data_IF_561584730933
#
_entry.id   IF_561584730933
#
_cell.length_a   1.000
_cell.length_b   1.000
_cell.length_c   1.000
_cell.angle_alpha   90.00
_cell.angle_beta   90.00
_cell.angle_gamma   90.00
#
_symmetry.space_group_name_H-M   'P 1'
#
loop_
_entity.id
_entity.type
_entity.pdbx_description
1 polymer ?
#
# COMPACT_ATOMS: atom_id res chain seq x y z
N UNK A 1 53.41 17.39 -27.39
CA UNK A 1 53.72 16.38 -26.82
C UNK A 1 54.75 15.88 -25.51
N UNK A 2 54.06 15.82 -24.57
CA UNK A 2 54.83 14.97 -23.28
C UNK A 2 53.55 14.29 -22.90
N UNK A 3 53.51 12.77 -22.68
CA UNK A 3 52.60 12.00 -21.98
C UNK A 3 53.23 11.66 -20.57
N UNK A 4 52.50 11.30 -19.70
CA UNK A 4 52.30 10.63 -18.54
C UNK A 4 51.15 9.65 -18.41
N UNK A 5 51.80 8.48 -18.21
CA UNK A 5 51.10 7.41 -17.54
C UNK A 5 51.47 6.68 -15.89
N UNK A 6 49.90 6.44 -15.63
CA UNK A 6 49.63 6.06 -14.23
C UNK A 6 50.29 5.17 -13.35
N UNK A 7 50.80 5.12 -11.87
CA UNK A 7 51.34 4.34 -11.06
C UNK A 7 50.43 3.51 -10.70
N UNK A 8 50.37 2.00 -10.86
CA UNK A 8 49.86 0.66 -9.66
C UNK A 8 50.68 0.72 -8.65
N UNK A 9 49.88 0.53 -7.47
CA UNK A 9 50.68 -0.37 -6.02
C UNK A 9 49.90 -1.13 -5.80
N UNK A 10 49.87 -2.56 -5.40
CA UNK A 10 49.48 -3.83 -4.90
C UNK A 10 49.54 -3.85 -3.56
N UNK A 11 48.80 -3.91 -2.87
CA UNK A 11 48.76 -4.67 -1.85
C UNK A 11 48.04 -6.12 -1.19
N UNK A 12 48.83 -7.03 -0.92
CA UNK A 12 48.21 -8.58 -0.98
C UNK A 12 48.01 -8.86 0.70
N UNK A 13 47.41 -9.80 1.04
CA UNK A 13 47.24 -10.76 2.03
C UNK A 13 46.77 -10.17 3.63
N UNK A 14 45.67 -11.07 4.28
CA UNK A 14 45.89 -12.66 4.12
C UNK A 14 44.36 -13.04 4.91
N UNK A 15 44.21 -14.27 4.23
CA UNK A 15 42.94 -15.06 4.69
C UNK A 15 43.47 -16.08 6.10
N UNK A 16 42.72 -16.08 6.75
CA UNK A 16 42.97 -16.97 8.16
C UNK A 16 41.85 -17.54 8.24
N UNK A 17 41.97 -18.93 7.81
CA UNK A 17 40.77 -19.93 8.15
C UNK A 17 41.34 -20.70 9.04
N UNK A 18 40.50 -20.68 9.66
CA UNK A 18 40.25 -22.18 11.19
C UNK A 18 38.98 -22.59 11.37
N UNK A 19 38.15 -24.07 10.19
CA UNK A 19 37.47 -24.68 11.00
C UNK A 19 38.04 -25.71 12.47
N UNK A 20 37.16 -25.49 13.49
CA UNK A 20 36.84 -26.74 14.08
C UNK A 20 35.21 -27.17 15.01
N UNK A 21 34.71 -28.30 14.68
CA UNK A 21 33.96 -28.55 15.45
C UNK A 21 33.87 -29.15 16.98
N UNK A 22 32.69 -29.38 17.89
CA UNK A 22 32.49 -30.30 19.07
C UNK A 22 31.84 -29.57 19.59
N UNK A 23 30.39 -30.52 19.79
CA UNK A 23 29.30 -30.25 20.53
C UNK A 23 29.85 -30.36 22.26
N UNK A 24 28.51 -29.98 23.27
CA UNK A 24 28.17 -31.09 23.97
C UNK A 24 27.42 -29.71 25.05
N UNK A 25 26.34 -30.81 25.60
CA UNK A 25 25.60 -30.55 26.36
C UNK A 25 25.64 -29.76 28.01
N UNK A 26 24.30 -29.15 28.33
CA UNK A 26 24.17 -29.72 29.95
C UNK A 26 24.71 -28.23 31.19
N UNK A 27 23.50 -27.80 31.50
CA UNK A 27 23.21 -27.95 33.31
C UNK A 27 23.54 -26.64 34.18
N UNK A 28 22.82 -25.89 34.93
CA UNK A 28 23.08 -25.02 35.74
C UNK A 28 22.83 -25.61 37.25
N UNK A 29 22.99 -25.34 38.55
CA UNK A 29 23.20 -24.17 39.10
C UNK A 29 23.91 -24.01 40.59
N UNK A 30 23.81 -23.33 41.07
CA UNK A 30 23.82 -23.10 43.10
C UNK A 30 25.87 -22.90 43.30
N UNK A 31 25.66 -21.95 44.64
CA UNK A 31 25.35 -20.94 45.32
C UNK A 31 26.24 -20.03 46.05
N UNK A 32 25.92 -19.22 46.23
CA UNK A 32 26.45 -18.44 47.61
C UNK A 32 27.24 -17.40 47.60
N UNK A 33 27.27 -15.77 47.66
CA UNK A 33 27.78 -15.85 49.19
C UNK A 33 28.75 -14.55 49.09
N UNK A 34 28.01 -12.87 49.69
CA UNK A 34 28.64 -12.00 50.26
C UNK A 34 29.49 -11.01 49.94
N UNK A 35 29.01 -9.64 50.15
CA UNK A 35 29.66 -8.87 50.57
C UNK A 35 30.96 -7.79 50.04
N UNK A 36 30.85 -6.62 49.65
CA UNK A 36 31.55 -5.64 49.90
C UNK A 36 32.10 -4.91 49.21
N UNK A 37 32.32 -3.59 49.85
CA UNK A 37 33.30 -2.55 49.46
C UNK A 37 34.05 -1.84 47.94
N UNK A 38 33.30 -0.28 47.51
CA UNK A 38 34.13 0.67 46.83
C UNK A 38 35.07 0.98 47.67
N UNK A 39 36.22 1.81 47.74
CA UNK A 39 36.44 3.07 47.20
C UNK A 39 37.42 3.19 45.82
N UNK A 40 37.23 4.07 44.92
CA UNK A 40 37.60 5.13 44.42
C UNK A 40 39.06 5.73 45.00
N UNK A 41 39.99 6.01 43.88
CA UNK A 41 40.88 6.90 43.63
C UNK A 41 41.37 7.16 41.98
N UNK A 42 41.26 8.53 42.12
CA UNK A 42 41.62 9.24 41.00
C UNK A 42 43.46 9.12 40.32
N UNK A 43 43.21 9.15 39.10
CA UNK A 43 44.66 9.86 38.49
C UNK A 43 44.41 10.66 37.46
N UNK A 44 44.77 11.86 37.38
CA UNK A 44 44.59 12.90 36.43
C UNK A 44 46.24 12.67 35.37
N UNK A 45 46.31 12.82 34.34
CA UNK A 45 47.57 13.55 33.64
C UNK A 45 46.81 14.44 32.47
N UNK A 46 47.17 15.66 32.57
CA UNK A 46 47.28 16.69 31.68
C UNK A 46 48.18 16.61 30.50
N UNK A 47 47.98 16.87 29.50
CA UNK A 47 49.07 16.97 28.07
C UNK A 47 48.56 17.97 26.89
N UNK A 48 49.24 19.33 26.86
CA UNK A 48 48.34 20.41 26.40
C UNK A 48 48.36 19.85 24.72
N UNK A 49 47.59 20.81 23.85
CA UNK A 49 47.51 20.52 22.25
C UNK A 49 47.11 22.56 22.02
N UNK A 50 47.96 23.01 21.05
CA UNK A 50 47.74 23.94 20.70
C UNK A 50 47.00 24.31 19.52
N UNK A 51 46.23 25.19 19.93
CA UNK A 51 45.27 25.14 18.84
C UNK A 51 45.43 25.77 16.98
N UNK A 52 44.70 24.62 16.41
CA UNK A 52 44.56 25.18 14.69
C UNK A 52 43.66 24.94 14.35
N UNK A 53 42.46 26.38 14.32
CA UNK A 53 41.19 26.67 13.91
C UNK A 53 40.86 26.25 12.64
N UNK A 54 39.96 24.96 12.55
CA UNK A 54 39.51 24.68 11.32
C UNK A 54 37.80 24.33 11.89
N UNK A 55 37.53 25.76 11.40
CA UNK A 55 35.79 25.51 11.46
C UNK A 55 35.05 24.86 11.06
N UNK A 56 34.71 23.83 11.54
CA UNK A 56 33.84 22.66 11.05
C UNK A 56 32.28 22.63 12.01
N UNK A 57 31.50 23.65 11.56
CA UNK A 57 29.91 23.89 12.42
C UNK A 57 29.58 22.82 11.90
N UNK A 58 29.24 21.41 13.22
CA UNK A 58 28.57 20.55 12.93
C UNK A 58 28.03 21.03 14.94
N UNK A 59 26.81 20.31 15.00
CA UNK A 59 25.68 20.57 16.28
C UNK A 59 25.21 21.81 16.81
N UNK A 60 24.34 22.54 16.40
CA UNK A 60 23.25 22.92 17.23
C UNK A 60 21.98 21.95 17.26
N UNK A 61 21.70 21.48 18.26
CA UNK A 61 20.79 21.13 18.34
C UNK A 61 19.49 22.04 19.07
N UNK A 62 18.51 22.59 18.12
CA UNK A 62 17.61 23.51 18.37
C UNK A 62 16.72 22.95 19.64
N UNK A 63 16.79 23.20 20.86
CA UNK A 63 16.39 23.12 21.71
C UNK A 63 15.62 24.32 21.18
N UNK A 64 14.05 24.67 21.90
CA UNK A 64 12.70 25.61 22.35
C UNK A 64 13.10 26.92 23.02
N UNK A 65 14.67 27.38 22.97
CA UNK A 65 15.07 29.03 23.86
C UNK A 65 15.76 29.82 22.48
N UNK A 66 15.92 29.17 21.35
CA UNK A 66 15.88 30.26 20.42
C UNK A 66 14.75 30.91 19.99
N UNK A 67 13.28 30.56 20.44
CA UNK A 67 11.76 31.81 20.02
C UNK A 67 12.17 33.07 21.17
N UNK A 68 12.94 33.75 20.78
CA UNK A 68 12.69 35.05 21.53
C UNK A 68 11.64 36.03 20.42
N UNK A 69 10.09 36.02 21.26
CA UNK A 69 9.21 37.35 20.95
C UNK A 69 8.49 37.36 20.14
N UNK A 70 8.28 35.99 19.66
CA UNK A 70 6.91 36.37 18.91
C UNK A 70 6.22 34.61 18.75
N UNK A 71 5.48 34.91 19.75
CA UNK A 71 4.76 33.46 19.76
C UNK A 71 4.21 32.68 18.98
N UNK A 72 4.59 31.54 18.70
CA UNK A 72 4.39 30.17 17.98
C UNK A 72 2.93 30.49 17.14
N UNK A 73 2.73 31.47 15.95
CA UNK A 73 1.97 31.69 15.01
C UNK A 73 1.06 30.15 14.65
N UNK A 74 0.07 29.59 15.73
CA UNK A 74 -0.49 28.00 15.54
C UNK A 74 -1.07 27.52 14.39
N UNK A 75 -2.44 28.17 14.61
CA UNK A 75 -3.07 27.54 13.64
C UNK A 75 -3.02 28.50 12.22
N UNK A 76 -2.87 29.44 12.01
CA UNK A 76 -2.62 30.90 11.74
C UNK A 76 -1.01 30.81 10.58
N UNK A 77 -0.13 29.85 10.92
CA UNK A 77 1.20 29.89 10.37
C UNK A 77 1.13 28.25 9.81
N UNK A 78 0.63 27.57 9.96
CA UNK A 78 0.08 26.23 9.86
C UNK A 78 -0.80 26.62 8.21
N UNK A 79 -2.06 27.59 8.28
CA UNK A 79 -2.32 28.33 6.79
C UNK A 79 -1.43 28.60 5.94
N UNK A 80 -0.44 29.26 6.73
CA UNK A 80 0.19 30.26 6.08
C UNK A 80 1.54 29.42 5.17
N UNK A 81 1.35 27.82 5.63
CA UNK A 81 2.32 27.21 5.19
C UNK A 81 2.06 26.11 4.22
N UNK A 82 0.49 26.10 4.46
CA UNK A 82 -0.38 25.44 3.52
C UNK A 82 -0.60 26.27 2.05
N UNK A 83 -0.46 27.82 2.44
CA UNK A 83 -0.64 28.15 1.16
C UNK A 83 0.48 28.46 -0.11
N UNK A 84 1.67 27.83 0.54
CA UNK A 84 2.88 27.83 -0.01
C UNK A 84 3.75 26.59 -0.63
N UNK A 85 2.61 25.38 -0.08
CA UNK A 85 2.99 24.15 -0.18
C UNK A 85 1.52 23.42 -0.68
N UNK A 86 0.90 24.08 -0.76
CA UNK A 86 -0.79 23.49 -1.47
C UNK A 86 -0.92 23.10 -2.73
N UNK A 87 0.21 22.93 -3.28
CA UNK A 87 0.24 22.27 -4.82
C UNK A 87 1.68 21.33 -4.56
N UNK A 88 2.13 20.93 -3.47
CA UNK A 88 2.67 20.43 -3.59
C UNK A 88 2.73 19.02 -2.38
N UNK A 89 3.59 18.03 -2.41
CA UNK A 89 2.73 16.77 -1.65
C UNK A 89 3.10 17.01 -0.20
N UNK A 90 3.39 17.98 0.50
CA UNK A 90 3.44 18.58 1.52
C UNK A 90 2.00 19.48 1.90
N UNK A 91 0.88 19.81 1.10
CA UNK A 91 -0.02 20.69 1.16
C UNK A 91 -1.37 19.95 2.24
N UNK A 92 -1.47 18.47 0.96
CA UNK A 92 -2.39 17.64 1.54
C UNK A 92 -2.16 17.25 3.49
N UNK A 93 -0.62 17.21 3.57
CA UNK A 93 0.23 16.96 5.26
C UNK A 93 -0.48 17.96 5.81
N UNK A 94 -0.25 19.26 5.50
CA UNK A 94 -0.50 20.25 6.34
C UNK A 94 -1.78 20.43 6.43
N UNK A 95 -2.57 20.28 5.27
CA UNK A 95 -4.54 20.32 5.57
C UNK A 95 -5.29 19.41 6.49
N UNK A 96 -4.58 18.30 6.38
CA UNK A 96 -5.25 17.21 7.58
C UNK A 96 -4.61 17.42 8.56
N UNK A 97 -3.10 18.34 9.02
CA UNK A 97 -2.97 18.41 10.79
C UNK A 97 -3.87 19.58 10.82
N UNK A 98 -4.02 20.82 9.93
CA UNK A 98 -4.74 21.94 10.22
C UNK A 98 -6.43 21.04 10.29
N UNK A 99 -7.06 20.64 9.93
CA UNK A 99 -8.47 19.77 10.31
C UNK A 99 -8.95 19.33 11.55
N UNK A 100 -7.03 18.53 12.21
CA UNK A 100 -7.40 17.76 12.66
C UNK A 100 -7.25 18.43 14.44
N UNK A 101 -6.08 19.84 13.74
CA UNK A 101 -5.77 20.11 15.50
C UNK A 101 -6.47 21.45 15.71
N UNK A 102 -6.77 21.73 14.87
CA UNK A 102 -7.86 23.71 14.68
C UNK A 102 -8.76 23.35 14.05
N UNK A 103 -9.36 22.14 14.09
CA UNK A 103 -11.03 22.00 13.66
C UNK A 103 -11.71 22.91 13.81
N UNK A 104 -12.18 23.22 15.67
CA UNK A 104 -12.99 23.89 15.65
C UNK A 104 -12.41 25.31 15.80
N UNK A 105 -11.48 25.99 15.12
CA UNK A 105 -11.00 27.35 15.21
C UNK A 105 -11.06 27.69 12.89
N UNK A 106 -11.68 26.98 12.53
CA UNK A 106 -11.52 27.22 11.30
C UNK A 106 -13.19 27.45 11.04
N UNK A 107 -13.24 28.23 9.78
CA UNK A 107 -15.05 28.28 9.50
C UNK A 107 -14.82 27.19 8.54
N UNK A 108 -16.45 26.74 8.49
CA UNK A 108 -16.73 25.85 7.43
C UNK A 108 -16.59 25.57 6.61
N UNK A 109 -16.44 26.88 5.44
CA UNK A 109 -15.79 26.79 4.32
C UNK A 109 -13.86 26.75 4.26
N UNK A 110 -13.39 26.98 5.52
CA UNK A 110 -11.74 26.97 5.77
C UNK A 110 -11.87 25.24 5.46
N UNK A 111 -13.02 24.73 6.63
CA UNK A 111 -13.04 23.13 6.73
C UNK A 111 -12.91 22.61 5.31
N UNK A 112 -13.81 22.74 4.70
CA UNK A 112 -14.28 22.41 3.65
C UNK A 112 -12.84 22.84 2.13
N UNK A 113 -12.71 23.89 2.42
CA UNK A 113 -10.87 24.07 1.14
C UNK A 113 -10.41 23.19 2.18
N UNK A 114 -9.73 22.80 3.27
CA UNK A 114 -9.00 21.94 3.20
C UNK A 114 -9.01 20.68 3.26
N UNK A 115 -10.67 20.18 3.57
CA UNK A 115 -11.19 18.63 3.34
C UNK A 115 -10.68 18.37 1.89
N UNK A 116 -10.83 19.60 0.68
CA UNK A 116 -10.50 19.46 -0.39
C UNK A 116 -8.99 19.23 -0.79
N UNK A 117 -8.40 19.47 -0.15
CA UNK A 117 -6.88 19.35 -0.29
C UNK A 117 -6.16 17.92 0.55
N UNK A 118 -7.08 17.36 1.33
CA UNK A 118 -7.18 15.96 1.79
C UNK A 118 -7.46 14.91 1.21
N UNK A 119 -7.71 15.23 -0.01
CA UNK A 119 -7.40 13.95 -1.57
C UNK A 119 -6.33 13.11 -1.36
N UNK A 120 -6.48 12.20 0.07
CA UNK A 120 -5.81 11.59 0.38
C UNK A 120 -5.49 10.70 -1.00
N UNK A 121 -6.15 10.10 -1.99
CA UNK A 121 -5.92 9.30 -2.91
C UNK A 121 -5.02 10.50 -3.98
N UNK A 122 -5.04 11.68 -4.25
CA UNK A 122 -4.21 12.14 -4.98
C UNK A 122 -2.59 12.41 -4.39
N UNK A 123 -2.54 12.58 -2.65
CA UNK A 123 -1.72 12.58 -2.79
C UNK A 123 -0.83 11.41 -2.21
N UNK A 124 -1.03 10.35 -2.52
CA UNK A 124 -0.83 9.11 -2.46
C UNK A 124 -0.50 8.52 -4.13
N UNK A 125 -1.38 9.01 -5.09
CA UNK A 125 -0.71 9.15 -6.55
C UNK A 125 -0.10 9.94 -7.08
N UNK A 126 0.39 10.88 -6.60
CA UNK A 126 1.21 11.87 -6.92
C UNK A 126 2.73 11.20 -6.20
N UNK A 127 2.36 10.20 -4.94
CA UNK A 127 3.66 10.49 -4.26
C UNK A 127 3.96 8.67 -5.30
N UNK A 128 3.06 7.79 -5.67
CA UNK A 128 3.32 7.45 -6.88
C UNK A 128 4.32 7.38 -7.88
N UNK A 129 3.62 8.49 -8.33
CA UNK A 129 4.30 8.86 -9.76
C UNK A 129 5.34 9.42 -9.84
N UNK A 130 6.12 10.28 -8.41
CA UNK A 130 7.58 10.26 -7.86
C UNK A 130 8.23 8.64 -7.85
N UNK A 131 7.68 8.30 -7.37
CA UNK A 131 8.99 6.84 -7.41
C UNK A 131 8.96 5.84 -8.36
N UNK A 132 8.10 6.07 -9.24
CA UNK A 132 7.87 5.63 -10.88
C UNK A 132 8.99 6.30 -11.45
N UNK A 133 8.85 7.28 -11.69
CA UNK A 133 10.15 8.18 -12.32
C UNK A 133 11.52 8.45 -11.31
N UNK A 134 11.68 8.03 -10.33
CA UNK A 134 12.54 7.47 -9.54
C UNK A 134 12.93 6.17 -9.92
N UNK A 135 12.64 5.79 -10.86
CA UNK A 135 12.83 3.74 -10.72
C UNK A 135 12.19 2.80 -9.72
N UNK A 136 11.74 3.37 -9.04
CA UNK A 136 10.85 2.36 -7.62
C UNK A 136 9.46 2.00 -8.17
N UNK A 137 9.25 1.30 -9.05
CA UNK A 137 8.18 0.77 -9.99
C UNK A 137 7.44 -0.40 -8.96
N UNK A 138 7.85 -0.66 -8.04
CA UNK A 138 7.11 -2.09 -6.70
C UNK A 138 6.58 -1.07 -5.66
N UNK A 139 7.53 0.48 -5.52
CA UNK A 139 7.22 0.97 -4.17
C UNK A 139 5.85 2.21 -4.92
N UNK A 140 6.08 2.46 -6.04
CA UNK A 140 4.85 2.95 -6.84
C UNK A 140 3.63 2.27 -6.74
N UNK A 141 3.60 1.05 -6.69
CA UNK A 141 2.36 0.28 -7.05
C UNK A 141 1.98 0.12 -5.61
N UNK A 142 2.80 -0.47 -4.62
CA UNK A 142 1.67 -0.41 -3.24
C UNK A 142 1.41 1.19 -2.58
N UNK A 143 1.82 2.13 -3.38
CA UNK A 143 1.10 3.50 -2.70
C UNK A 143 0.07 3.77 -3.46
N UNK A 144 0.15 3.52 -4.85
CA UNK A 144 -0.56 3.83 -5.92
C UNK A 144 -2.22 3.15 -5.41
N UNK A 145 -1.64 1.41 -4.62
CA UNK A 145 -2.73 0.83 -4.20
C UNK A 145 -3.44 1.43 -3.05
N UNK A 146 -2.75 1.87 -2.41
CA UNK A 146 -3.12 3.10 -1.14
C UNK A 146 -4.41 4.08 -1.44
N UNK A 147 -3.55 4.48 -3.00
CA UNK A 147 -4.83 5.50 -3.36
C UNK A 147 -5.91 5.30 -3.53
N UNK A 148 -5.80 3.89 -4.22
CA UNK A 148 -7.11 3.42 -4.48
C UNK A 148 -8.60 3.14 -3.18
N UNK A 149 -7.39 3.00 -2.35
CA UNK A 149 -7.96 2.73 -1.05
C UNK A 149 -8.73 3.45 -0.54
N UNK A 150 -8.22 4.80 -0.60
CA UNK A 150 -8.54 6.27 -0.09
C UNK A 150 -9.85 6.18 -0.51
N UNK A 151 -9.83 6.09 -2.12
CA UNK A 151 -10.95 6.57 -3.44
C UNK A 151 -11.31 5.70 -4.44
N UNK A 152 -12.14 4.36 -3.69
CA UNK A 152 -11.92 3.24 -4.87
C UNK A 152 -12.92 3.77 -5.94
N UNK A 153 -13.81 4.78 -6.27
CA UNK A 153 -14.95 5.57 -6.92
C UNK A 153 -13.58 6.08 -7.95
N UNK A 154 -12.52 6.41 -7.88
CA UNK A 154 -11.95 7.01 -8.71
C UNK A 154 -11.09 6.19 -9.76
N UNK A 155 -11.23 6.13 -10.89
CA UNK A 155 -11.01 5.35 -12.23
C UNK A 155 -9.55 5.13 -12.35
N UNK A 156 -8.85 6.97 -12.65
CA UNK A 156 -7.69 7.17 -13.12
C UNK A 156 -6.67 6.60 -12.07
N UNK A 157 -6.65 6.26 -11.10
CA UNK A 157 -6.00 5.58 -9.94
C UNK A 157 -5.59 4.11 -10.21
N UNK A 158 -6.79 3.70 -11.18
CA UNK A 158 -6.94 2.09 -11.33
C UNK A 158 -6.10 1.97 -12.25
N UNK A 159 -6.15 2.70 -13.79
CA UNK A 159 -5.58 3.18 -14.92
C UNK A 159 -4.02 3.46 -14.27
N UNK A 160 -3.90 4.17 -13.46
CA UNK A 160 -2.44 4.49 -13.18
C UNK A 160 -1.36 2.92 -12.78
N UNK A 161 -2.40 2.18 -12.16
CA UNK A 161 -2.16 1.20 -11.44
C UNK A 161 -1.60 -0.05 -12.48
N UNK A 162 -2.59 0.09 -13.33
CA UNK A 162 -2.12 -1.19 -14.73
C UNK A 162 -1.06 -0.39 -15.60
N UNK A 163 -0.90 0.80 -15.76
CA UNK A 163 0.57 1.19 -16.58
C UNK A 163 1.71 0.90 -15.49
N UNK A 164 1.73 0.78 -14.01
CA UNK A 164 2.68 0.34 -13.47
C UNK A 164 2.85 -1.51 -12.76
N UNK A 165 1.84 -1.90 -13.76
CA UNK A 165 1.71 -3.53 -13.64
C UNK A 165 2.01 -3.60 -14.96
N UNK A 166 2.22 -2.79 -16.60
CA UNK A 166 2.62 -3.12 -17.31
C UNK A 166 4.04 -2.94 -17.59
N UNK A 167 4.89 -2.23 -16.50
CA UNK A 167 6.32 -1.95 -16.31
C UNK A 167 6.57 -2.82 -15.78
N UNK A 168 5.93 -3.94 -15.04
CA UNK A 168 6.45 -4.74 -13.94
C UNK A 168 6.02 -6.35 -15.10
N UNK A 169 5.63 -6.62 -16.37
CA UNK A 169 5.32 -7.49 -16.90
C UNK A 169 4.22 -8.17 -16.89
N UNK A 170 3.43 -7.36 -15.59
CA UNK A 170 2.50 -8.27 -15.29
C UNK A 170 1.06 -7.90 -15.79
N UNK A 171 0.78 -7.99 -16.93
CA UNK A 171 -0.30 -7.78 -18.52
C UNK A 171 -1.42 -8.80 -17.83
N UNK A 172 -2.52 -8.21 -18.83
CA UNK A 172 -3.73 -9.45 -18.59
C UNK A 172 -4.93 -8.94 -17.62
N UNK A 173 -6.12 -8.95 -17.84
CA UNK A 173 -7.48 -8.97 -17.05
C UNK A 173 -7.19 -8.92 -15.40
N UNK A 174 -7.27 -7.25 -14.76
CA UNK A 174 -7.38 -7.32 -13.32
C UNK A 174 -8.51 -7.55 -12.53
N UNK A 175 -8.60 -7.98 -11.95
CA UNK A 175 -9.83 -7.92 -10.76
C UNK A 175 -9.86 -7.13 -9.54
N UNK A 176 -10.32 -5.71 -9.00
CA UNK A 176 -10.36 -5.14 -7.86
C UNK A 176 -11.85 -5.27 -7.27
N UNK A 177 -11.88 -5.81 -5.73
CA UNK A 177 -13.09 -5.69 -5.32
C UNK A 177 -12.99 -4.86 -4.12
N UNK A 178 -13.86 -3.70 -4.08
CA UNK A 178 -13.79 -2.83 -3.07
C UNK A 178 -12.06 -2.39 -3.10
N UNK A 179 -11.52 -2.46 -3.74
CA UNK A 179 -10.07 -1.63 -3.89
C UNK A 179 -8.83 -2.51 -3.59
N UNK A 180 -9.72 -3.93 -3.39
CA UNK A 180 -8.40 -4.78 -3.36
C UNK A 180 -8.32 -5.92 -4.26
N UNK A 181 -7.26 -6.12 -4.48
CA UNK A 181 -7.04 -7.47 -5.81
C UNK A 181 -7.25 -8.36 -4.64
N UNK A 182 -8.30 -9.23 -5.44
CA UNK A 182 -8.03 -10.55 -4.67
C UNK A 182 -7.15 -11.60 -5.17
N UNK A 183 -6.54 -12.68 -4.52
CA UNK A 183 -6.00 -13.98 -5.08
C UNK A 183 -6.74 -14.82 -5.56
N UNK A 184 -6.68 -14.89 -6.91
CA UNK A 184 -7.16 -15.69 -7.97
C UNK A 184 -6.15 -17.10 -8.03
N UNK A 185 -7.33 -17.86 -8.41
CA UNK A 185 -6.46 -19.59 -8.96
C UNK A 185 -6.71 -19.47 -10.24
N UNK A 186 -7.71 -18.80 -10.91
CA UNK A 186 -8.09 -18.37 -12.45
C UNK A 186 -7.83 -17.08 -12.49
N UNK A 187 -6.88 -16.60 -13.40
CA UNK A 187 -7.04 -15.50 -13.70
C UNK A 187 -8.43 -14.78 -14.75
N UNK A 188 -9.31 -13.13 -14.42
CA UNK A 188 -9.91 -12.94 -14.93
C UNK A 188 -9.84 -13.25 -16.37
N UNK A 189 -10.70 -13.23 -17.58
CA UNK A 189 -10.04 -12.90 -18.95
C UNK A 189 -11.79 -12.73 -19.89
N UNK A 190 -11.54 -12.19 -20.91
CA UNK A 190 -12.54 -11.97 -21.65
C UNK A 190 -13.01 -13.55 -22.80
N UNK A 191 -14.07 -14.00 -22.90
CA UNK A 191 -15.15 -14.78 -23.62
C UNK A 191 -16.08 -14.38 -23.98
N UNK A 192 -16.59 -14.35 -25.21
CA UNK A 192 -17.55 -13.58 -25.78
C UNK A 192 -17.92 -12.67 -25.70
N UNK A 193 -17.28 -11.28 -25.61
CA UNK A 193 -17.36 -10.22 -25.28
C UNK A 193 -17.77 -9.63 -23.83
N UNK A 194 -17.89 -10.50 -23.21
CA UNK A 194 -17.87 -10.86 -21.70
C UNK A 194 -16.86 -11.21 -20.80
N UNK A 195 -16.96 -10.06 -19.30
CA UNK A 195 -15.10 -10.33 -18.74
C UNK A 195 -15.99 -11.37 -17.79
N UNK A 196 -15.22 -12.58 -17.88
CA UNK A 196 -15.59 -13.82 -16.92
C UNK A 196 -14.19 -13.89 -15.75
N UNK A 197 -14.78 -13.96 -14.56
CA UNK A 197 -14.30 -13.54 -13.17
C UNK A 197 -14.16 -14.97 -12.54
N UNK A 198 -13.68 -15.34 -11.25
CA UNK A 198 -13.75 -16.74 -10.17
C UNK A 198 -14.95 -15.82 -9.37
N UNK A 199 -16.12 -17.02 -9.42
CA UNK A 199 -17.45 -16.68 -8.67
C UNK A 199 -16.81 -16.72 -7.34
N UNK A 200 -16.01 -17.16 -6.73
CA UNK A 200 -15.87 -17.60 -5.49
C UNK A 200 -15.22 -16.31 -4.82
N UNK A 201 -13.99 -15.80 -5.52
CA UNK A 201 -13.16 -14.69 -5.24
C UNK A 201 -14.04 -13.55 -5.06
N UNK A 202 -15.31 -13.29 -6.02
CA UNK A 202 -15.84 -12.10 -5.48
C UNK A 202 -16.79 -12.12 -4.98
N UNK A 203 -17.61 -13.62 -4.83
CA UNK A 203 -18.43 -13.62 -3.64
C UNK A 203 -17.52 -13.51 -1.60
N UNK A 204 -16.37 -14.47 -2.01
CA UNK A 204 -15.76 -13.68 -0.89
C UNK A 204 -15.72 -12.15 -0.62
N UNK A 205 -14.78 -11.53 -1.15
CA UNK A 205 -14.54 -10.35 -0.95
C UNK A 205 -16.04 -9.78 -0.69
N UNK A 206 -17.19 -9.80 -1.55
CA UNK A 206 -18.20 -9.39 -0.68
C UNK A 206 -18.93 -9.86 0.16
N UNK A 207 -18.13 -11.09 0.89
CA UNK A 207 -18.85 -11.81 2.26
C UNK A 207 -20.25 -12.30 2.16
N UNK A 208 -20.36 -12.60 0.77
CA UNK A 208 -21.44 -13.50 0.39
C UNK A 208 -20.65 -15.20 0.90
N UNK A 209 -22.16 -15.89 1.06
CA UNK A 209 -21.75 -17.41 1.42
C UNK A 209 -22.22 -18.23 0.34
N UNK A 210 -21.25 -19.24 -0.30
CA UNK A 210 -21.16 -20.30 -1.42
C UNK A 210 -21.40 -21.65 -1.04
N UNK A 211 -22.64 -21.92 -1.87
CA UNK A 211 -22.43 -23.21 -1.41
C UNK A 211 -22.49 -24.06 -2.97
N UNK A 212 -22.38 -25.48 -3.75
CA UNK A 212 -21.83 -26.08 -4.21
C UNK A 212 -22.89 -27.34 -4.37
N UNK A 213 -23.83 -27.45 -5.63
CA UNK A 213 -24.23 -28.75 -5.39
C UNK A 213 -23.92 -29.56 -6.64
N UNK A 214 -23.39 -30.73 -6.54
CA UNK A 214 -22.80 -32.02 -7.78
C UNK A 214 -23.84 -32.35 -8.16
N UNK A 215 -24.87 -32.70 -7.81
CA UNK A 215 -26.04 -33.23 -8.59
C UNK A 215 -26.50 -32.60 -9.68
N UNK A 216 -26.73 -31.09 -8.91
CA UNK A 216 -27.30 -30.60 -10.17
C UNK A 216 -26.18 -29.72 -10.95
N UNK A 217 -24.89 -29.54 -10.86
CA UNK A 217 -23.70 -28.87 -11.53
C UNK A 217 -24.50 -27.40 -11.10
N UNK A 218 -24.64 -26.61 -9.94
CA UNK A 218 -24.80 -25.68 -9.62
C UNK A 218 -24.41 -25.09 -8.62
N UNK A 219 -23.99 -23.54 -8.88
CA UNK A 219 -23.68 -22.97 -7.38
C UNK A 219 -24.36 -21.90 -6.96
N UNK A 220 -24.95 -21.91 -5.41
CA UNK A 220 -26.00 -20.76 -4.96
C UNK A 220 -24.83 -20.09 -3.96
N UNK A 221 -25.08 -18.48 -4.40
CA UNK A 221 -24.62 -17.68 -3.14
C UNK A 221 -25.80 -16.88 -2.84
N UNK A 222 -25.72 -16.68 -1.02
CA UNK A 222 -26.28 -16.10 -0.58
C UNK A 222 -25.92 -14.62 0.25
N UNK A 223 -26.14 -13.71 0.15
CA UNK A 223 -25.94 -12.56 1.19
C UNK A 223 -27.08 -11.00 1.16
N UNK A 224 -27.13 -11.08 2.32
CA UNK A 224 -28.30 -10.18 2.90
C UNK A 224 -29.77 -10.53 2.54
N UNK A 225 -29.92 -11.70 2.54
CA UNK A 225 -31.13 -12.19 1.65
C UNK A 225 -31.55 -12.65 0.52
N UNK A 226 -31.02 -12.30 -0.05
CA UNK A 226 -30.59 -12.37 -1.88
C UNK A 226 -29.89 -14.07 -2.18
N UNK A 227 -30.76 -14.53 -2.81
CA UNK A 227 -30.29 -15.86 -3.45
C UNK A 227 -29.56 -15.92 -4.70
N UNK A 228 -28.85 -16.11 -4.96
CA UNK A 228 -28.28 -16.40 -6.89
C UNK A 228 -27.30 -17.64 -6.63
N UNK A 229 -28.96 -18.44 -7.86
CA UNK A 229 -28.03 -20.13 -8.52
C UNK A 229 -28.12 -20.03 -9.92
N UNK A 230 -26.86 -20.48 -10.00
CA UNK A 230 -26.23 -20.42 -11.44
C UNK A 230 -25.65 -21.72 -11.46
N UNK A 231 -25.99 -22.53 -12.89
CA UNK A 231 -26.18 -23.80 -13.29
C UNK A 231 -24.54 -23.55 -14.39
N UNK A 232 -24.04 -24.62 -14.11
CA UNK A 232 -22.66 -25.14 -14.82
C UNK A 232 -23.15 -25.19 -16.44
N UNK A 233 -22.83 -24.54 -17.42
CA UNK A 233 -22.71 -24.78 -18.79
C UNK A 233 -24.05 -24.30 -19.36
N UNK A 234 -24.97 -24.07 -18.64
CA UNK A 234 -26.46 -23.34 -19.06
C UNK A 234 -26.23 -21.65 -18.61
N UNK A 235 -26.63 -20.82 -19.45
CA UNK A 235 -27.36 -19.97 -19.32
C UNK A 235 -28.46 -19.81 -18.70
N UNK A 236 -28.99 -20.75 -18.21
CA UNK A 236 -30.23 -19.79 -16.88
C UNK A 236 -29.58 -19.95 -15.85
N UNK A 237 -29.72 -18.85 -14.87
CA UNK A 237 -29.80 -18.54 -13.92
C UNK A 237 -30.83 -18.39 -12.66
N UNK A 238 -30.99 -18.43 -11.98
CA UNK A 238 -31.86 -17.80 -10.62
C UNK A 238 -31.66 -16.08 -9.82
N UNK A 239 -32.37 -15.80 -9.51
CA UNK A 239 -32.44 -14.73 -8.53
C UNK A 239 -33.62 -14.28 -7.45
N UNK A 240 -33.74 -14.67 -6.62
CA UNK A 240 -34.47 -14.34 -5.45
C UNK A 240 -35.83 -15.53 -6.03
N UNK A 241 -35.38 -16.75 -6.87
CA UNK A 241 -36.43 -17.84 -7.65
C UNK A 241 -36.77 -17.04 -8.95
N UNK A 242 -36.04 -15.84 -9.37
CA UNK A 242 -37.05 -15.60 -10.52
C UNK A 242 -35.47 -16.02 -11.41
N UNK A 243 -36.24 -16.43 -12.70
CA UNK A 243 -35.29 -17.17 -13.59
C UNK A 243 -34.60 -15.69 -14.56
N UNK A 244 -33.18 -15.67 -14.61
CA UNK A 244 -32.52 -15.03 -15.56
C UNK A 244 -31.72 -15.38 -16.08
N UNK A 245 -31.73 -15.01 -17.47
CA UNK A 245 -30.31 -15.39 -18.69
C UNK A 245 -29.18 -14.72 -18.48
N UNK A 246 -28.76 -15.19 -18.56
CA UNK A 246 -26.45 -14.96 -18.54
C UNK A 246 -26.11 -14.70 -19.94
N UNK A 247 -25.65 -13.49 -20.15
CA UNK A 247 -25.34 -13.11 -21.61
C UNK A 247 -24.12 -14.24 -22.01
N UNK A 248 -23.49 -14.93 -21.22
CA UNK A 248 -22.42 -15.80 -21.30
C UNK A 248 -22.72 -17.22 -20.24
N UNK A 249 -22.75 -18.24 -20.50
CA UNK A 249 -23.03 -19.01 -19.63
C UNK A 249 -22.09 -19.01 -18.06
N UNK A 250 -22.51 -19.64 -16.83
CA UNK A 250 -20.93 -19.72 -16.22
C UNK A 250 -20.32 -21.01 -16.10
N UNK A 251 -19.33 -21.31 -16.50
CA UNK A 251 -18.18 -22.50 -16.67
C UNK A 251 -17.09 -22.42 -15.69
N UNK A 252 -16.54 -24.43 -15.66
CA UNK A 252 -15.79 -24.57 -14.99
C UNK A 252 -14.21 -24.45 -15.94
N UNK A 253 -13.51 -23.80 -15.42
CA UNK A 253 -12.04 -23.56 -15.77
C UNK A 253 -10.99 -23.68 -15.08
N UNK A 254 -10.48 -25.25 -14.87
CA UNK A 254 -9.11 -25.33 -13.76
C UNK A 254 -9.68 -25.48 -12.84
N UNK A 255 -10.66 -26.10 -12.33
CA UNK A 255 -11.77 -26.70 -11.12
C UNK A 255 -12.08 -25.35 -10.84
N UNK A 256 -12.37 -24.28 -11.27
CA UNK A 256 -13.05 -22.93 -10.90
C UNK A 256 -14.30 -22.47 -11.59
N UNK A 257 -15.32 -22.24 -10.81
CA UNK A 257 -16.48 -21.87 -11.25
C UNK A 257 -16.03 -19.98 -11.95
N UNK A 258 -16.43 -19.74 -13.02
CA UNK A 258 -16.54 -18.30 -13.52
C UNK A 258 -17.64 -18.17 -14.11
N UNK A 259 -18.07 -17.10 -14.07
CA UNK A 259 -19.25 -16.36 -14.23
C UNK A 259 -19.04 -14.61 -15.15
N UNK A 260 -19.67 -14.45 -15.73
CA UNK A 260 -20.11 -12.67 -16.19
C UNK A 260 -20.50 -11.84 -15.02
N UNK A 261 -18.87 -11.33 -14.61
CA UNK A 261 -18.99 -10.08 -13.84
C UNK A 261 -19.79 -9.20 -13.60
N UNK A 262 -20.73 -8.60 -14.93
CA UNK A 262 -22.00 -7.87 -14.91
C UNK A 262 -22.94 -7.88 -14.00
N UNK A 263 -23.28 -9.90 -14.42
CA UNK A 263 -24.35 -10.61 -13.96
C UNK A 263 -24.09 -10.83 -12.37
N UNK A 264 -23.09 -11.23 -11.41
CA UNK A 264 -22.76 -11.42 -10.55
C UNK A 264 -22.91 -9.85 -9.72
N UNK A 265 -22.30 -8.61 -10.24
CA UNK A 265 -21.98 -7.50 -9.66
C UNK A 265 -23.24 -6.76 -9.33
N UNK A 266 -24.65 -7.06 -10.56
CA UNK A 266 -26.16 -6.71 -10.18
C UNK A 266 -26.84 -8.01 -9.41
N UNK A 267 -26.65 -8.88 -9.91
CA UNK A 267 -27.14 -9.59 -8.57
C UNK A 267 -26.94 -9.83 -7.30
N UNK A 268 -25.95 -8.99 -6.72
CA UNK A 268 -24.87 -8.80 -5.47
C UNK A 268 -25.64 -7.42 -4.64
N UNK A 269 -25.90 -6.47 -5.51
CA UNK A 269 -25.95 -4.78 -5.96
C UNK A 269 -24.67 -4.38 -5.39
N UNK A 270 -23.60 -4.80 -6.21
CA UNK A 270 -22.27 -3.99 -6.32
C UNK A 270 -22.72 -3.35 -7.71
N UNK A 271 -21.78 -2.28 -7.55
CA UNK A 271 -21.31 -1.57 -8.88
C UNK A 271 -20.22 -2.31 -8.95
N UNK A 272 -20.27 -2.49 -10.76
CA UNK A 272 -18.97 -2.75 -11.41
C UNK A 272 -18.91 -1.66 -12.92
N UNK A 273 -17.46 -1.19 -13.10
CA UNK A 273 -16.94 -0.76 -13.81
C UNK A 273 -15.73 -1.14 -14.48
N UNK A 274 -15.68 -1.15 -16.01
CA UNK A 274 -14.53 -1.97 -16.85
C UNK A 274 -13.89 -0.30 -16.98
N UNK A 275 -12.22 -0.90 -16.70
CA UNK A 275 -11.43 0.39 -17.47
C UNK A 275 -10.59 -0.22 -18.43
N UNK A 276 -10.75 0.09 -19.45
CA UNK A 276 -10.37 -0.55 -21.15
C UNK A 276 -9.00 -0.22 -20.70
N UNK A 277 -8.07 0.23 -20.19
CA UNK A 277 -6.43 0.99 -20.89
C UNK A 277 -5.86 0.10 -19.86
N UNK A 278 -5.71 -0.31 -18.61
CA UNK A 278 -5.28 -1.04 -17.83
C UNK A 278 -6.03 -2.06 -17.36
N UNK A 279 -7.18 -2.85 -18.61
CA UNK A 279 -8.14 -3.51 -18.55
C UNK A 279 -8.62 -4.64 -17.38
N UNK A 280 -9.10 -3.84 -16.55
CA UNK A 280 -9.41 -3.22 -15.26
C UNK A 280 -10.67 -4.01 -15.18
N UNK A 281 -11.18 -4.70 -14.24
CA UNK A 281 -12.62 -5.10 -13.93
C UNK A 281 -12.58 -4.43 -12.33
N UNK A 282 -13.58 -3.53 -12.06
CA UNK A 282 -13.33 -2.76 -10.63
C UNK A 282 -14.65 -3.16 -10.09
N UNK A 283 -15.31 -3.77 -8.71
CA UNK A 283 -16.33 -4.50 -8.06
C UNK A 283 -16.75 -3.13 -7.00
N UNK A 284 -17.78 -2.41 -6.60
CA UNK A 284 -17.16 -1.74 -5.90
C UNK A 284 -19.25 -1.39 -4.85
N UNK A 285 -19.04 -2.09 -3.36
CA UNK A 285 -20.21 -2.16 -3.15
C UNK A 285 -20.98 -0.32 -2.92
N UNK A 286 -21.67 0.41 -2.69
CA UNK A 286 -22.17 1.43 -2.43
C UNK A 286 -23.22 1.36 -0.95
N UNK A 287 -22.02 1.63 -0.24
CA UNK A 287 -22.08 1.75 1.20
C UNK A 287 -23.51 2.61 1.41
#
# INVERSE_FOLDING_TARGET
>A
MKTNKPWLIAASCLVATSLMAGSALAAKPEDAGNAGKKPEAAVQVKAEVKELKVKLDTEASVTSSTYDGNGHKGYRGLLNALDNVKDRPAGPVIADLLLNKYGAKLSDEQKAALEALTEKDQALSNVADILDEQGSVTDAVYVQKDAIKANLKNIDSYKKLGKLYDKLGKKGVKLYVNGEEPTVEVAPFIRDGSTLVPFRAISEALKAEVSWNAEERSVTVTRDGITVKLFIDSAKAYVDGKEVTLEVPAAIVDGNTVVPVRFVSEALKAAVNWESESQSVIITEDK
#
